data_IF_517535026560
#
_entry.id   IF_517535026560
#
_cell.length_a   1.000
_cell.length_b   1.000
_cell.length_c   1.000
_cell.angle_alpha   90.00
_cell.angle_beta   90.00
_cell.angle_gamma   90.00
#
_symmetry.space_group_name_H-M   'P 1'
#
loop_
_entity.id
_entity.type
_entity.pdbx_description
1 polymer ?
#
# COMPACT_ATOMS: atom_id res chain seq x y z
N UNK A 1 -5.12 5.19 7.47
CA UNK A 1 -6.02 4.99 8.20
C UNK A 1 -6.31 6.58 8.55
N UNK A 2 -7.42 6.93 7.66
CA UNK A 2 -7.96 8.42 8.26
C UNK A 2 -9.09 8.21 8.63
N UNK A 3 -9.15 8.90 10.11
CA UNK A 3 -10.72 9.01 10.59
C UNK A 3 -11.31 10.45 10.80
N UNK A 4 -12.26 10.53 10.16
CA UNK A 4 -12.89 11.76 10.48
C UNK A 4 -14.81 11.59 10.60
N UNK A 5 -15.04 13.01 12.01
CA UNK A 5 -16.05 13.02 12.27
C UNK A 5 -16.82 14.13 11.29
N UNK A 6 -17.53 14.09 10.77
CA UNK A 6 -18.47 14.92 9.78
C UNK A 6 -19.29 15.93 10.52
N UNK A 7 -19.86 16.68 10.17
CA UNK A 7 -21.21 17.52 11.21
C UNK A 7 -22.53 16.76 10.66
N UNK A 8 -22.53 15.47 10.48
CA UNK A 8 -23.90 14.55 10.78
C UNK A 8 -23.30 13.22 11.40
N UNK A 9 -23.49 12.89 12.55
CA UNK A 9 -23.52 11.41 13.61
C UNK A 9 -22.49 10.10 12.13
N UNK A 10 -21.63 10.34 11.61
CA UNK A 10 -20.81 9.73 10.72
C UNK A 10 -19.46 9.86 11.02
N UNK A 11 -19.28 8.27 11.70
CA UNK A 11 -17.73 8.46 11.59
C UNK A 11 -17.27 7.88 10.13
N UNK A 12 -16.00 8.62 9.99
CA UNK A 12 -15.81 7.73 8.26
C UNK A 12 -14.23 7.31 8.79
N UNK A 13 -14.08 5.93 8.12
CA UNK A 13 -13.23 4.87 8.35
C UNK A 13 -12.38 4.76 6.78
N UNK A 14 -10.92 5.39 6.92
CA UNK A 14 -10.42 4.84 5.42
C UNK A 14 -9.23 3.91 5.41
N UNK A 15 -9.53 2.24 4.85
CA UNK A 15 -8.84 1.55 4.99
C UNK A 15 -7.85 1.54 3.68
N UNK A 16 -6.70 1.34 3.92
CA UNK A 16 -5.84 1.20 2.74
C UNK A 16 -4.92 -0.33 3.05
N UNK A 17 -5.01 -1.09 2.43
CA UNK A 17 -4.08 -2.13 2.21
C UNK A 17 -4.80 -3.56 2.02
N UNK A 18 -4.01 -4.22 1.21
CA UNK A 18 -4.73 -5.52 0.45
C UNK A 18 -4.87 -7.19 1.58
N UNK A 19 -4.97 -6.39 2.88
CA UNK A 19 -5.60 -7.36 3.42
C UNK A 19 -7.38 -7.09 3.76
N UNK A 20 -7.74 -7.94 3.06
CA UNK A 20 -8.97 -7.85 2.88
C UNK A 20 -9.61 -7.83 4.46
N UNK A 21 -10.47 -6.80 5.26
CA UNK A 21 -10.83 -7.81 6.29
C UNK A 21 -11.32 -8.66 6.26
N UNK A 22 -11.65 -9.49 7.61
CA UNK A 22 -11.99 -10.78 8.00
C UNK A 22 -13.41 -10.45 7.92
N UNK A 23 -14.07 -12.00 7.07
CA UNK A 23 -15.11 -11.60 7.07
C UNK A 23 -16.80 -10.73 7.95
N UNK A 24 -15.88 -11.67 9.25
CA UNK A 24 -16.52 -10.90 10.68
C UNK A 24 -16.61 -9.74 11.05
N UNK A 25 -14.94 -9.17 10.78
CA UNK A 25 -15.19 -7.92 11.07
C UNK A 25 -15.60 -6.91 9.95
N UNK A 26 -15.58 -7.24 8.29
CA UNK A 26 -16.48 -6.70 7.14
C UNK A 26 -17.66 -6.24 7.90
N UNK A 27 -18.60 -7.36 8.51
CA UNK A 27 -19.99 -7.64 8.73
C UNK A 27 -20.19 -7.15 10.00
N UNK A 28 -18.92 -6.80 10.93
CA UNK A 28 -19.20 -6.45 12.08
C UNK A 28 -19.34 -4.50 11.84
N UNK A 29 -18.09 -4.41 10.45
CA UNK A 29 -18.25 -2.57 10.66
C UNK A 29 -19.72 -2.47 9.83
N UNK A 30 -20.13 -3.48 9.05
CA UNK A 30 -21.49 -3.10 8.04
C UNK A 30 -22.56 -3.00 9.22
N UNK A 31 -22.49 -3.07 10.54
CA UNK A 31 -23.48 -2.89 11.05
C UNK A 31 -23.96 -1.68 11.76
N UNK A 32 -22.33 -0.84 11.64
CA UNK A 32 -22.62 -0.05 12.41
C UNK A 32 -23.30 1.10 11.50
N UNK A 33 -24.72 1.55 11.46
CA UNK A 33 -25.31 2.34 10.73
C UNK A 33 -24.30 3.31 10.32
N UNK A 34 -23.54 4.53 11.80
CA UNK A 34 -23.18 5.71 11.87
C UNK A 34 -21.77 5.53 11.11
N UNK A 35 -21.29 4.48 10.40
CA UNK A 35 -19.57 4.41 9.73
C UNK A 35 -19.56 3.76 8.33
N UNK A 36 -19.16 5.04 7.85
CA UNK A 36 -18.67 4.93 6.45
C UNK A 36 -17.34 4.68 5.98
N UNK A 37 -16.99 2.99 4.93
CA UNK A 37 -16.19 2.63 4.78
C UNK A 37 -15.50 2.87 2.98
N UNK A 38 -14.78 3.68 2.96
CA UNK A 38 -14.07 3.96 1.91
C UNK A 38 -12.31 3.81 1.68
N UNK A 39 -12.06 3.62 0.29
CA UNK A 39 -10.99 3.32 -0.08
C UNK A 39 -10.55 4.26 -1.03
N UNK A 40 -8.89 4.60 -0.90
CA UNK A 40 -8.30 6.04 -1.42
C UNK A 40 -7.31 5.33 -2.09
N UNK A 41 -6.77 4.52 -3.74
CA UNK A 41 -5.64 4.28 -4.07
C UNK A 41 -4.18 4.82 -3.56
N UNK A 42 -3.36 4.40 -2.98
CA UNK A 42 -2.02 5.27 -2.86
C UNK A 42 -2.08 5.66 -1.57
N UNK A 43 -3.06 5.58 -0.62
CA UNK A 43 -3.54 6.82 0.88
C UNK A 43 -2.26 5.52 2.15
N UNK A 44 -1.18 6.74 2.20
CA UNK A 44 -0.19 6.09 3.23
C UNK A 44 -0.59 6.70 4.56
N UNK A 45 -1.11 8.18 4.91
CA UNK A 45 -1.18 8.79 5.66
C UNK A 45 -1.87 8.03 6.46
N UNK A 46 -1.75 8.14 7.78
CA UNK A 46 -2.55 7.84 9.42
C UNK A 46 -2.85 9.30 10.01
N UNK A 47 -4.19 9.63 10.16
CA UNK A 47 -4.58 10.91 11.02
C UNK A 47 -6.44 10.33 11.63
N UNK A 48 -6.25 10.73 12.80
CA UNK A 48 -7.89 10.24 13.45
C UNK A 48 -8.29 11.83 13.68
N UNK A 49 -9.48 12.06 12.90
CA UNK A 49 -9.75 12.96 13.56
C UNK A 49 -11.03 13.14 14.04
N UNK A 50 -11.61 14.36 15.01
CA UNK A 50 -13.09 14.63 16.14
C UNK A 50 -12.84 15.92 15.51
N UNK A 51 -14.39 16.29 16.00
CA UNK A 51 -14.45 18.23 15.70
C UNK A 51 -13.60 18.78 16.51
N UNK A 52 -12.75 18.34 17.70
CA UNK A 52 -12.07 19.09 18.43
C UNK A 52 -10.73 18.79 18.18
N UNK A 53 -10.54 17.72 17.92
CA UNK A 53 -8.61 17.35 17.79
C UNK A 53 -8.45 16.48 16.73
N UNK A 54 -7.22 16.75 16.36
CA UNK A 54 -6.48 15.76 15.07
C UNK A 54 -5.44 15.07 15.31
N UNK A 55 -5.11 13.89 15.21
CA UNK A 55 -3.62 13.07 15.59
C UNK A 55 -3.34 12.45 14.53
N UNK A 56 -1.78 12.97 13.71
CA UNK A 56 -1.62 12.97 12.78
C UNK A 56 -0.28 11.50 13.52
N UNK A 57 -0.15 10.59 12.97
CA UNK A 57 0.72 9.45 13.55
C UNK A 57 1.05 8.30 12.49
N UNK A 58 2.10 7.82 12.76
CA UNK A 58 2.63 6.59 12.30
C UNK A 58 1.76 5.46 12.54
N UNK A 59 0.86 5.36 13.48
CA UNK A 59 0.29 4.21 14.03
C UNK A 59 -0.94 3.74 13.29
N UNK A 60 -0.71 2.32 12.76
CA UNK A 60 -2.05 1.90 12.71
C UNK A 60 -2.78 0.95 14.01
N UNK A 61 -4.53 0.79 13.32
CA UNK A 61 -5.15 0.49 14.38
C UNK A 61 -5.19 -1.39 14.12
N UNK A 62 -3.75 -1.69 14.58
CA UNK A 62 -3.47 -3.12 14.59
C UNK A 62 -2.94 -3.25 16.31
N UNK A 63 -3.49 -4.42 16.69
CA UNK A 63 -3.26 -4.37 18.30
C UNK A 63 -1.46 -5.53 18.08
N UNK A 64 -1.16 -5.36 17.31
CA UNK A 64 0.35 -5.91 16.95
C UNK A 64 1.36 -4.49 17.08
N UNK A 65 0.76 -3.47 16.36
CA UNK A 65 1.36 -2.33 16.31
C UNK A 65 1.51 -1.45 17.39
N UNK A 66 0.50 -1.50 18.29
CA UNK A 66 0.00 -0.84 19.58
C UNK A 66 1.36 -1.33 20.57
N UNK A 67 1.50 -2.54 20.78
CA UNK A 67 2.43 -3.56 21.46
C UNK A 67 3.85 -3.28 21.27
N UNK A 68 3.88 -3.75 19.70
CA UNK A 68 5.37 -4.05 19.66
C UNK A 68 6.47 -2.93 18.51
N UNK A 69 5.30 -1.80 17.92
CA UNK A 69 6.61 -1.10 16.91
C UNK A 69 6.42 0.08 18.42
N UNK A 70 7.61 1.15 17.61
CA UNK A 70 7.81 2.30 18.39
C UNK A 70 7.57 3.37 17.12
N UNK A 71 5.72 3.39 17.71
CA UNK A 71 5.20 4.85 16.74
C UNK A 71 5.48 6.23 17.05
N UNK A 72 5.46 7.15 16.60
CA UNK A 72 5.11 8.73 17.06
C UNK A 72 4.20 9.21 16.45
N UNK A 73 3.64 10.18 16.88
CA UNK A 73 2.21 11.20 16.53
C UNK A 73 2.58 12.51 17.28
N UNK A 74 1.49 13.35 16.90
CA UNK A 74 1.66 14.92 16.83
C UNK A 74 -0.36 14.92 17.21
N UNK A 75 -0.09 15.42 18.66
CA UNK A 75 -2.08 15.80 18.49
C UNK A 75 -2.24 17.22 18.35
N UNK A 76 -3.27 17.46 17.24
CA UNK A 76 -3.32 19.01 16.86
C UNK A 76 -4.70 19.33 17.86
N UNK A 77 -5.15 20.04 19.00
CA UNK A 77 -6.36 20.81 19.54
C UNK A 77 -6.49 21.78 18.32
N UNK A 78 -7.86 21.88 18.10
CA UNK A 78 -8.83 23.02 17.45
C UNK A 78 -8.62 24.04 18.16
N UNK A 79 -8.66 24.36 19.86
CA UNK A 79 -8.53 25.37 21.01
C UNK A 79 -7.14 25.86 20.92
N UNK A 80 -6.20 24.90 20.53
CA UNK A 80 -4.28 25.67 20.98
C UNK A 80 -4.30 26.24 19.47
N UNK A 81 -4.24 25.64 18.30
CA UNK A 81 -4.30 26.20 17.07
C UNK A 81 -5.11 25.42 16.15
N UNK A 82 -6.02 26.47 15.94
CA UNK A 82 -7.19 26.38 14.63
C UNK A 82 -7.05 26.46 13.74
N UNK A 83 -6.20 27.21 13.28
CA UNK A 83 -5.80 26.98 11.51
C UNK A 83 -4.69 26.02 11.34
N UNK A 84 -3.58 25.11 12.08
CA UNK A 84 -3.38 24.05 11.40
C UNK A 84 -4.31 22.78 11.92
N UNK A 85 -4.98 22.69 12.69
CA UNK A 85 -6.23 21.63 12.97
C UNK A 85 -6.86 21.86 11.51
N UNK A 86 -7.29 22.89 10.54
CA UNK A 86 -8.24 23.41 9.96
C UNK A 86 -7.66 22.95 8.75
N UNK A 87 -6.49 22.75 8.16
CA UNK A 87 -5.49 22.73 7.05
C UNK A 87 -5.79 20.98 7.24
N UNK A 88 -5.48 19.97 8.62
CA UNK A 88 -4.98 19.20 8.79
C UNK A 88 -6.71 18.57 8.72
N UNK A 89 -7.66 18.81 8.81
CA UNK A 89 -9.25 19.01 8.42
C UNK A 89 -10.02 19.15 7.13
N UNK A 90 -9.16 19.71 6.37
CA UNK A 90 -9.67 20.26 4.88
C UNK A 90 -8.81 18.85 3.77
N UNK A 91 -7.73 18.72 4.43
CA UNK A 91 -6.92 17.80 3.76
C UNK A 91 -7.97 16.53 4.32
N UNK A 92 -8.23 15.78 5.22
CA UNK A 92 -8.86 14.55 5.59
C UNK A 92 -10.02 14.91 4.59
N UNK A 93 -10.88 16.07 4.31
CA UNK A 93 -12.10 16.36 3.56
C UNK A 93 -12.11 15.90 2.56
N UNK A 94 -10.63 16.38 1.63
CA UNK A 94 -10.59 16.23 0.19
C UNK A 94 -10.12 14.65 0.10
N UNK A 95 -9.13 13.96 1.11
CA UNK A 95 -8.99 12.92 0.69
C UNK A 95 -10.82 11.30 0.86
N UNK A 96 -11.38 12.07 2.00
CA UNK A 96 -12.76 11.67 1.51
C UNK A 96 -13.59 11.48 0.81
N UNK A 97 -13.52 12.86 -0.03
CA UNK A 97 -14.27 13.37 -1.41
C UNK A 97 -13.66 12.79 -2.38
N UNK A 98 -12.34 12.46 -2.86
CA UNK A 98 -11.53 11.36 -3.94
C UNK A 98 -11.79 9.72 -3.63
N UNK A 99 -12.05 9.49 -2.70
CA UNK A 99 -12.42 8.33 -1.97
C UNK A 99 -13.68 7.13 -2.60
N UNK A 100 -13.72 5.80 -3.11
CA UNK A 100 -14.40 5.41 -3.45
C UNK A 100 -15.01 4.63 -1.96
N UNK A 101 -16.45 4.87 -2.33
CA UNK A 101 -17.08 4.23 -1.21
C UNK A 101 -17.33 2.79 -1.03
N UNK A 102 -17.04 1.85 -0.60
CA UNK A 102 -16.72 0.34 -0.33
C UNK A 102 -17.99 0.04 -0.28
N UNK A 103 -18.97 -0.31 -0.36
CA UNK A 103 -20.35 -1.03 0.01
C UNK A 103 -19.66 -2.47 0.18
N UNK A 104 -19.87 -3.00 1.75
CA UNK A 104 -19.35 -4.26 1.77
C UNK A 104 -20.37 -5.24 1.70
N UNK A 105 -20.51 -6.02 0.14
CA UNK A 105 -21.31 -6.88 -0.06
C UNK A 105 -21.10 -8.03 0.69
N UNK A 106 -21.53 -8.39 1.89
CA UNK A 106 -21.32 -9.74 2.27
C UNK A 106 -22.00 -11.57 1.25
N UNK A 107 -21.91 -11.21 0.10
CA UNK A 107 -22.04 -12.62 -0.27
C UNK A 107 -21.08 -13.57 0.14
N UNK A 108 -22.01 -14.64 1.08
CA UNK A 108 -21.20 -15.50 1.74
C UNK A 108 -20.69 -16.75 0.23
N UNK A 109 -19.58 -16.60 -0.31
CA UNK A 109 -19.32 -17.34 -1.64
C UNK A 109 -19.11 -18.74 -0.72
N UNK A 110 -20.35 -19.69 -0.63
CA UNK A 110 -19.87 -20.76 -0.63
C UNK A 110 -20.02 -21.34 -1.95
N UNK A 111 -18.58 -22.39 -1.82
CA UNK A 111 -17.68 -22.69 -2.85
C UNK A 111 -19.03 -23.95 -3.99
N UNK A 112 -19.73 -23.05 -4.63
CA UNK A 112 -20.30 -23.84 -6.05
C UNK A 112 -19.31 -23.53 -7.31
N UNK A 113 -19.24 -24.28 -7.74
CA UNK A 113 -18.74 -24.94 -9.14
C UNK A 113 -19.53 -23.90 -10.49
N UNK A 114 -19.80 -23.20 -10.71
CA UNK A 114 -20.47 -23.10 -12.05
C UNK A 114 -19.03 -22.49 -13.48
N UNK A 115 -19.10 -23.44 -14.02
CA UNK A 115 -18.81 -22.97 -15.47
C UNK A 115 -19.49 -22.24 -16.30
N UNK A 116 -19.27 -20.96 -17.32
CA UNK A 116 -19.49 -21.03 -17.77
C UNK A 116 -18.95 -19.43 -18.32
N UNK A 117 -17.95 -19.23 -19.21
CA UNK A 117 -17.79 -18.40 -20.29
C UNK A 117 -18.07 -17.04 -20.60
N UNK A 118 -17.24 -16.05 -20.09
CA UNK A 118 -17.33 -14.52 -22.06
C UNK A 118 -15.85 -13.97 -21.95
N UNK A 119 -15.01 -14.93 -22.51
CA UNK A 119 -14.73 -14.13 -23.70
C UNK A 119 -13.98 -12.88 -23.62
N UNK A 120 -12.04 -12.74 -23.46
CA UNK A 120 -11.72 -11.85 -24.19
C UNK A 120 -12.18 -10.40 -24.33
N UNK A 121 -10.88 -9.85 -23.33
CA UNK A 121 -10.19 -8.60 -24.50
C UNK A 121 -8.49 -9.00 -23.74
N UNK A 122 -8.20 -9.65 -24.63
CA UNK A 122 -6.55 -10.37 -25.16
C UNK A 122 -5.79 -8.76 -25.31
N UNK A 123 -4.95 -8.20 -24.05
CA UNK A 123 -3.84 -7.56 -24.21
C UNK A 123 -2.54 -8.30 -23.61
N UNK A 124 -2.57 -9.30 -24.23
CA UNK A 124 -1.47 -10.56 -23.75
C UNK A 124 -0.26 -9.40 -24.64
N UNK A 125 0.57 -8.80 -24.28
CA UNK A 125 2.16 -8.48 -24.77
C UNK A 125 2.64 -9.71 -24.26
N UNK A 126 2.83 -10.51 -24.99
CA UNK A 126 3.57 -11.91 -24.68
C UNK A 126 5.07 -11.14 -24.51
N UNK A 127 5.19 -10.63 -23.49
CA UNK A 127 7.01 -10.71 -22.66
C UNK A 127 7.05 -12.11 -22.02
N UNK A 128 8.54 -12.56 -23.00
CA UNK A 128 9.41 -13.35 -22.28
C UNK A 128 9.40 -12.50 -20.98
N UNK A 129 9.14 -13.92 -19.90
CA UNK A 129 9.26 -13.16 -18.18
C UNK A 129 10.54 -14.35 -18.08
N UNK A 130 11.60 -13.83 -17.24
CA UNK A 130 12.63 -14.27 -16.83
C UNK A 130 12.74 -14.78 -15.72
N UNK A 131 12.68 -15.49 -14.54
CA UNK A 131 13.52 -15.60 -13.24
C UNK A 131 14.50 -15.03 -13.10
N UNK A 132 14.87 -14.85 -11.79
CA UNK A 132 15.89 -13.71 -11.23
C UNK A 132 17.12 -13.98 -11.95
N UNK A 133 17.50 -15.43 -12.04
CA UNK A 133 18.49 -16.19 -12.39
C UNK A 133 18.95 -15.50 -13.82
N UNK A 134 17.70 -15.56 -14.55
CA UNK A 134 17.85 -15.27 -16.01
C UNK A 134 17.95 -13.65 -16.53
N UNK A 135 17.89 -13.19 -15.50
CA UNK A 135 17.43 -11.83 -15.38
C UNK A 135 18.92 -11.10 -15.09
N UNK A 136 19.56 -12.06 -14.07
CA UNK A 136 20.97 -11.77 -13.43
C UNK A 136 22.33 -11.90 -14.36
N UNK A 137 21.59 -13.13 -15.47
CA UNK A 137 22.55 -13.79 -16.55
C UNK A 137 21.95 -12.98 -17.83
N UNK A 138 21.33 -11.65 -17.73
CA UNK A 138 21.39 -10.80 -18.99
C UNK A 138 21.60 -9.85 -18.67
N UNK A 139 21.79 -9.31 -17.35
CA UNK A 139 22.54 -8.10 -16.60
C UNK A 139 24.13 -8.49 -16.60
N UNK A 140 24.73 -9.73 -16.54
CA UNK A 140 26.10 -9.61 -16.91
C UNK A 140 26.38 -9.68 -15.04
N UNK A 141 25.31 -10.15 -13.99
CA UNK A 141 25.92 -10.02 -12.72
C UNK A 141 25.34 -11.21 -12.09
N UNK A 142 25.83 -11.36 -10.79
CA UNK A 142 25.06 -12.53 -9.96
C UNK A 142 23.97 -12.69 -9.24
N UNK A 143 23.29 -13.41 -9.16
CA UNK A 143 22.02 -13.76 -8.56
C UNK A 143 21.63 -12.82 -7.64
N UNK A 144 22.98 -13.07 -6.74
CA UNK A 144 22.30 -12.17 -5.07
C UNK A 144 22.54 -10.94 -5.53
N UNK A 145 23.98 -9.98 -6.65
CA UNK A 145 23.97 -8.73 -6.66
C UNK A 145 22.17 -8.71 -7.24
N UNK A 146 22.05 -9.50 -8.79
CA UNK A 146 20.36 -8.64 -9.43
C UNK A 146 19.37 -8.64 -8.09
N UNK A 147 19.20 -9.51 -6.87
CA UNK A 147 18.66 -9.47 -6.05
C UNK A 147 18.47 -8.28 -4.63
N UNK A 148 20.15 -8.16 -4.72
CA UNK A 148 20.37 -6.99 -4.01
C UNK A 148 19.89 -5.43 -4.96
N UNK A 149 20.14 -5.36 -6.18
CA UNK A 149 19.56 -4.30 -6.89
C UNK A 149 18.45 -3.98 -6.86
N UNK A 150 17.64 -4.81 -7.74
CA UNK A 150 15.95 -5.27 -7.39
C UNK A 150 15.50 -4.57 -5.87
N UNK A 151 16.11 -4.84 -4.74
CA UNK A 151 15.47 -4.73 -3.36
C UNK A 151 15.88 -3.38 -3.47
N UNK A 152 16.94 -2.75 -3.44
CA UNK A 152 17.35 -1.31 -3.36
C UNK A 152 16.96 -0.89 -4.31
N UNK A 153 16.06 -0.70 -5.66
CA UNK A 153 15.27 -0.20 -6.50
C UNK A 153 13.67 -0.10 -5.95
N UNK A 154 13.27 -0.94 -4.68
CA UNK A 154 12.15 -1.02 -3.91
C UNK A 154 11.62 -1.93 -5.17
N UNK A 155 11.43 -2.71 -5.99
CA UNK A 155 10.54 -3.49 -6.63
C UNK A 155 10.19 -5.17 -6.21
N UNK A 156 11.53 -5.29 -4.98
CA UNK A 156 11.06 -6.51 -4.29
C UNK A 156 11.63 -6.37 -2.81
N UNK A 157 11.23 -7.12 -1.88
CA UNK A 157 12.05 -7.08 -0.41
C UNK A 157 12.15 -8.38 0.21
N UNK A 158 12.92 -7.98 1.42
CA UNK A 158 13.32 -9.52 1.72
C UNK A 158 12.08 -10.12 2.93
N UNK A 159 11.89 -11.44 2.91
CA UNK A 159 10.57 -12.08 3.41
C UNK A 159 11.35 -13.05 4.21
N UNK A 160 12.46 -12.81 5.37
CA UNK A 160 12.85 -13.96 5.67
C UNK A 160 14.15 -14.59 4.77
N UNK A 161 14.73 -15.89 4.25
CA UNK A 161 15.10 -16.59 3.44
C UNK A 161 14.36 -16.13 1.78
N UNK A 162 13.22 -15.87 1.74
CA UNK A 162 12.49 -15.02 0.09
C UNK A 162 12.47 -13.85 0.22
N UNK A 163 12.22 -13.80 -1.29
CA UNK A 163 11.70 -12.66 -1.66
C UNK A 163 10.59 -12.38 -1.97
N UNK A 164 9.71 -11.26 -1.55
CA UNK A 164 8.09 -10.65 -1.70
C UNK A 164 8.23 -9.41 -2.25
N UNK A 165 7.10 -9.34 -3.64
CA UNK A 165 7.33 -8.37 -4.49
C UNK A 165 6.10 -7.18 -4.31
N UNK A 166 6.72 -6.29 -4.18
CA UNK A 166 6.16 -5.20 -3.77
C UNK A 166 5.03 -4.36 -4.60
N UNK A 167 4.38 -3.28 -4.56
CA UNK A 167 3.53 -2.67 -5.43
C UNK A 167 4.19 -2.26 -6.63
N UNK A 168 5.72 -1.56 -6.29
CA UNK A 168 6.16 -0.64 -7.48
C UNK A 168 6.73 -1.80 -7.99
N UNK A 169 7.06 -2.87 -7.96
CA UNK A 169 8.08 -4.25 -8.86
C UNK A 169 6.46 -4.47 -9.62
N UNK A 170 5.48 -4.61 -9.03
CA UNK A 170 4.32 -5.13 -10.10
C UNK A 170 3.83 -4.09 -10.65
N UNK A 171 4.35 -2.65 -10.68
CA UNK A 171 3.94 -1.67 -11.74
C UNK A 171 5.28 -1.57 -12.73
N UNK A 172 6.26 -1.96 -12.58
CA UNK A 172 7.48 -2.41 -13.38
C UNK A 172 7.53 -4.13 -13.77
N UNK A 173 6.17 -4.44 -14.01
CA UNK A 173 5.96 -5.69 -14.71
C UNK A 173 6.20 -6.72 -14.14
N UNK A 174 6.59 -6.93 -12.73
CA UNK A 174 6.99 -7.88 -11.99
C UNK A 174 5.60 -8.63 -11.64
N UNK A 175 5.98 -10.17 -11.58
CA UNK A 175 4.75 -11.34 -11.55
C UNK A 175 4.84 -12.66 -10.39
N UNK A 176 4.42 -12.97 -9.96
CA UNK A 176 4.23 -14.21 -8.88
C UNK A 176 4.00 -15.26 -10.24
N UNK A 177 4.99 -16.59 -9.55
CA UNK A 177 4.57 -17.99 -9.91
C UNK A 177 4.11 -19.02 -9.36
N UNK A 178 3.95 -19.91 -9.82
CA UNK A 178 3.81 -21.17 -8.73
C UNK A 178 4.69 -22.11 -9.38
N UNK A 179 5.59 -22.62 -8.63
CA UNK A 179 6.84 -23.28 -9.00
C UNK A 179 6.67 -25.00 -8.17
N UNK A 180 6.97 -25.84 -8.13
CA UNK A 180 7.81 -26.95 -7.90
C UNK A 180 8.09 -26.91 -6.29
N UNK A 181 8.29 -25.81 -6.15
CA UNK A 181 9.52 -25.62 -4.75
C UNK A 181 8.04 -24.25 -3.50
N UNK A 182 7.16 -23.54 -4.18
CA UNK A 182 6.46 -22.88 -4.00
C UNK A 182 6.38 -21.59 -5.03
N UNK A 183 5.87 -20.20 -4.45
CA UNK A 183 5.92 -19.12 -5.19
C UNK A 183 7.11 -18.33 -5.53
N UNK A 184 7.18 -17.67 -6.52
CA UNK A 184 8.71 -16.99 -7.42
C UNK A 184 8.59 -16.28 -7.87
N UNK A 185 9.22 -14.90 -7.36
CA UNK A 185 8.84 -13.77 -8.76
C UNK A 185 9.57 -13.65 -10.48
N UNK A 186 8.66 -13.22 -11.21
CA UNK A 186 9.50 -13.38 -12.39
C UNK A 186 9.18 -11.93 -13.26
N UNK A 187 10.24 -11.26 -13.78
CA UNK A 187 10.47 -9.73 -14.34
C UNK A 187 10.18 -9.85 -16.09
N UNK A 188 9.61 -9.28 -16.47
CA UNK A 188 9.64 -9.07 -18.05
C UNK A 188 10.85 -8.72 -18.65
N UNK A 189 11.27 -9.44 -19.62
CA UNK A 189 12.49 -9.05 -20.34
C UNK A 189 12.56 -7.63 -20.70
N UNK A 190 11.90 -6.76 -20.40
CA UNK A 190 12.05 -5.28 -20.97
C UNK A 190 12.32 -4.60 -19.90
N UNK A 191 12.64 -5.05 -18.66
CA UNK A 191 13.33 -4.69 -17.40
C UNK A 191 14.71 -4.79 -17.93
N UNK A 192 15.23 -3.44 -17.68
CA UNK A 192 16.79 -3.17 -17.77
C UNK A 192 17.62 -2.51 -16.74
N UNK A 193 18.78 -3.02 -16.57
CA UNK A 193 20.03 -2.61 -15.43
C UNK A 193 19.65 -1.13 -15.11
N UNK A 194 19.67 -0.31 -16.10
CA UNK A 194 20.00 0.95 -16.34
C UNK A 194 18.53 1.77 -15.41
N UNK A 195 17.47 1.20 -15.48
CA UNK A 195 16.00 1.29 -15.02
C UNK A 195 16.39 1.22 -13.57
N UNK A 196 16.95 0.17 -13.13
CA UNK A 196 16.83 -0.25 -11.91
C UNK A 196 17.39 0.54 -11.23
N UNK A 197 18.67 0.75 -11.58
CA UNK A 197 19.81 1.86 -11.03
C UNK A 197 19.44 3.37 -11.00
N UNK A 198 18.67 3.58 -12.03
CA UNK A 198 18.32 5.15 -12.00
C UNK A 198 17.09 5.22 -11.12
N UNK A 199 16.27 4.47 -10.64
CA UNK A 199 15.31 3.72 -9.30
C UNK A 199 16.23 4.51 -7.98
N UNK A 200 16.76 3.33 -7.95
CA UNK A 200 17.92 3.35 -6.62
C UNK A 200 18.65 4.72 -6.22
N UNK A 201 18.78 5.38 -7.04
CA UNK A 201 20.19 6.97 -7.42
C UNK A 201 18.81 8.08 -6.88
N UNK A 202 17.37 8.23 -7.18
CA UNK A 202 16.46 8.87 -6.39
C UNK A 202 16.25 8.66 -4.65
N UNK A 203 16.48 7.92 -4.08
CA UNK A 203 16.67 8.01 -2.82
C UNK A 203 17.77 8.46 -1.91
N UNK A 204 18.77 8.40 -2.78
CA UNK A 204 20.11 9.17 -2.24
C UNK A 204 19.48 10.66 -2.58
N UNK A 205 19.15 11.16 -3.49
CA UNK A 205 19.11 12.59 -3.82
C UNK A 205 17.85 13.36 -2.84
N UNK A 206 16.77 12.36 -2.45
CA UNK A 206 15.80 12.73 -1.63
C UNK A 206 16.60 13.07 -0.29
N UNK A 207 17.11 11.85 0.00
CA UNK A 207 17.70 11.69 1.44
C UNK A 207 18.39 12.87 1.56
N UNK A 208 19.32 13.45 0.44
CA UNK A 208 20.41 14.85 0.74
C UNK A 208 19.19 16.09 0.65
N UNK A 209 18.71 16.14 0.03
CA UNK A 209 17.72 17.36 -0.04
C UNK A 209 16.89 17.15 1.14
N UNK A 210 16.62 16.28 2.06
CA UNK A 210 15.73 16.06 3.38
C UNK A 210 16.77 16.46 4.57
N UNK A 211 18.12 15.83 4.29
CA UNK A 211 19.22 16.44 5.11
C UNK A 211 19.49 17.59 5.30
N UNK A 212 19.25 18.06 4.22
CA UNK A 212 20.00 19.50 3.86
C UNK A 212 18.88 20.67 4.50
N UNK A 213 17.47 20.23 4.53
CA UNK A 213 16.65 21.40 4.51
C UNK A 213 16.38 21.01 6.55
N UNK A 214 16.82 19.85 6.96
CA UNK A 214 16.98 19.33 8.18
C UNK A 214 17.81 20.03 9.29
N UNK A 215 19.07 20.80 8.59
CA UNK A 215 20.22 21.57 9.10
C UNK A 215 20.03 23.01 9.03
N UNK A 216 19.17 23.04 8.09
CA UNK A 216 18.64 25.24 7.59
C UNK A 216 18.10 25.42 8.62
#
# INVERSE_FOLDING_TARGET
>A
MIYGSMQSEKLTIFQYGKSELQPSEAAWLKNLNYVRTSYCPNLHAKCYVSEDACIITSLNLYEFSQVNNNEMGILLKRSEDGEVYQDAYSEAQRIIRISDEVKISVDVVEKEQVLQKNQNIEIAKKYDTLTVAKLAEKWGVTTEECNAKLCHAGLQEIDGKFYRLTDTGKKAGGLIKKGRYGYFIVWPDSLTLEMVEAAGNNQKDLLDKFISWLIS
#
